data_IF_257633614200
#
_entry.id   IF_257633614200
#
_cell.length_a   1.000
_cell.length_b   1.000
_cell.length_c   1.000
_cell.angle_alpha   90.00
_cell.angle_beta   90.00
_cell.angle_gamma   90.00
#
_symmetry.space_group_name_H-M   'P 1'
#
loop_
_entity.id
_entity.type
_entity.pdbx_description
1 polymer ?
#
# COMPACT_ATOMS: atom_id res chain seq x y z
N UNK A 1 35.11 12.40 -13.44
CA UNK A 1 34.31 13.68 -13.88
C UNK A 1 32.78 13.91 -13.38
N UNK A 2 32.44 14.88 -13.03
CA UNK A 2 31.23 14.96 -12.62
C UNK A 2 29.99 14.97 -13.83
N UNK A 3 30.67 15.28 -14.68
CA UNK A 3 29.49 14.30 -16.01
C UNK A 3 28.98 12.44 -15.91
N UNK A 4 29.81 11.96 -15.71
CA UNK A 4 30.08 10.59 -15.48
C UNK A 4 29.22 9.94 -14.05
N UNK A 5 28.85 10.92 -13.11
CA UNK A 5 28.02 10.47 -11.85
C UNK A 5 26.75 10.88 -12.24
N UNK A 6 26.71 12.42 -12.92
CA UNK A 6 25.26 12.35 -13.42
C UNK A 6 24.12 12.26 -14.13
N UNK A 7 25.05 11.14 -15.07
CA UNK A 7 24.77 10.55 -16.23
C UNK A 7 24.37 8.94 -15.52
N UNK A 8 24.79 8.12 -14.40
CA UNK A 8 24.62 7.09 -13.63
C UNK A 8 23.65 7.19 -13.42
N UNK A 9 23.41 8.47 -12.02
CA UNK A 9 22.08 8.84 -11.06
C UNK A 9 20.96 8.99 -12.39
N UNK A 10 20.85 9.80 -13.45
CA UNK A 10 19.94 9.70 -14.41
C UNK A 10 19.74 8.25 -14.62
N UNK A 11 20.67 7.29 -15.44
CA UNK A 11 20.08 6.08 -15.72
C UNK A 11 19.85 5.47 -14.57
N UNK A 12 20.16 4.91 -13.80
CA UNK A 12 19.57 4.44 -12.29
C UNK A 12 18.49 4.99 -11.63
N UNK A 13 17.67 6.19 -11.71
CA UNK A 13 16.64 6.65 -11.44
C UNK A 13 15.45 6.32 -12.30
N UNK A 14 15.88 6.16 -13.65
CA UNK A 14 14.80 5.64 -14.75
C UNK A 14 14.65 4.07 -14.53
N UNK A 15 15.78 3.28 -14.43
CA UNK A 15 15.65 1.86 -13.62
C UNK A 15 14.53 1.84 -12.67
N UNK A 16 14.78 2.56 -11.88
CA UNK A 16 14.26 2.23 -10.73
C UNK A 16 12.79 2.91 -10.91
N UNK A 17 12.32 3.89 -11.67
CA UNK A 17 10.82 4.27 -12.22
C UNK A 17 10.25 2.89 -12.66
N UNK A 18 10.93 2.48 -13.74
CA UNK A 18 10.34 1.03 -14.40
C UNK A 18 10.02 -0.08 -13.55
N UNK A 19 10.91 -0.16 -12.23
CA UNK A 19 11.06 -1.09 -11.46
C UNK A 19 9.62 -0.91 -10.65
N UNK A 20 9.66 0.19 -10.60
CA UNK A 20 8.40 1.03 -9.08
C UNK A 20 7.42 0.66 -10.07
N UNK A 21 7.25 1.20 -11.49
CA UNK A 21 5.42 1.07 -12.55
C UNK A 21 5.52 -0.88 -12.49
N UNK A 22 6.68 -1.53 -12.77
CA UNK A 22 6.09 -3.00 -12.68
C UNK A 22 5.83 -3.82 -11.64
N UNK A 23 6.30 -3.12 -10.04
CA UNK A 23 5.86 -3.60 -9.14
C UNK A 23 4.46 -2.81 -8.26
N UNK A 24 4.28 -1.84 -9.00
CA UNK A 24 2.83 -1.50 -8.90
C UNK A 24 1.77 -2.44 -9.87
N UNK A 25 2.39 -2.48 -11.19
CA UNK A 25 1.34 -3.74 -11.94
C UNK A 25 0.95 -4.58 -11.75
N UNK A 26 2.31 -5.34 -10.66
CA UNK A 26 2.41 -6.68 -10.42
C UNK A 26 1.61 -6.84 -9.23
N UNK A 27 1.74 -5.75 -8.20
CA UNK A 27 0.88 -6.00 -7.03
C UNK A 27 -0.61 -5.84 -7.55
N UNK A 28 -1.18 -4.97 -8.75
CA UNK A 28 -2.22 -4.87 -9.07
C UNK A 28 -3.24 -6.31 -9.67
N UNK A 29 -2.57 -6.78 -10.32
CA UNK A 29 -2.58 -7.89 -10.90
C UNK A 29 -2.69 -9.02 -10.38
N UNK A 30 -1.36 -9.23 -9.01
CA UNK A 30 -2.02 -10.25 -7.78
C UNK A 30 -3.00 -9.93 -7.17
N UNK A 31 -3.56 -8.76 -6.89
CA UNK A 31 -4.58 -8.74 -6.03
C UNK A 31 -6.22 -8.67 -7.10
N UNK A 32 -5.92 -8.36 -8.30
CA UNK A 32 -7.11 -8.63 -9.02
C UNK A 32 -7.52 -10.21 -9.77
N UNK A 33 -6.48 -11.20 -9.53
CA UNK A 33 -6.33 -12.87 -9.36
C UNK A 33 -6.94 -12.93 -8.10
N UNK A 34 -6.42 -12.30 -6.70
CA UNK A 34 -6.86 -12.68 -5.35
C UNK A 34 -8.65 -12.64 -5.34
N UNK A 35 -9.18 -11.42 -5.74
CA UNK A 35 -10.61 -10.88 -5.38
C UNK A 35 -11.81 -11.31 -6.79
N UNK A 36 -11.07 -11.89 -7.62
CA UNK A 36 -11.09 -12.21 -8.68
C UNK A 36 -12.43 -11.12 -9.63
N UNK A 37 -11.80 -10.04 -9.63
CA UNK A 37 -12.25 -8.39 -9.69
C UNK A 37 -11.30 -7.23 -9.86
N UNK A 38 -11.55 -6.21 -11.12
CA UNK A 38 -10.71 -5.46 -11.05
C UNK A 38 -10.71 -3.89 -10.65
N UNK A 39 -12.39 -4.15 -9.83
CA UNK A 39 -12.35 -3.06 -8.68
C UNK A 39 -11.53 -3.01 -7.67
N UNK A 40 -11.81 -4.00 -6.85
CA UNK A 40 -11.20 -4.37 -5.74
C UNK A 40 -9.60 -3.83 -5.15
N UNK A 41 -8.95 -4.16 -6.76
CA UNK A 41 -7.60 -3.70 -6.44
C UNK A 41 -7.24 -2.27 -6.85
N UNK A 42 -7.98 -1.83 -7.54
CA UNK A 42 -8.39 -0.21 -7.85
C UNK A 42 -8.73 0.45 -6.65
N UNK A 43 -9.43 0.20 -5.59
CA UNK A 43 -9.50 0.66 -4.22
C UNK A 43 -8.23 0.56 -3.48
N UNK A 44 -8.03 -0.40 -3.57
CA UNK A 44 -6.60 -0.26 -2.71
C UNK A 44 -5.57 0.14 -3.30
N UNK A 45 -4.76 0.20 -5.06
CA UNK A 45 -3.96 0.71 -5.38
C UNK A 45 -4.44 2.33 -4.74
N UNK A 46 -5.65 2.88 -4.89
CA UNK A 46 -5.60 4.90 -4.61
C UNK A 46 -5.01 4.83 -3.64
N UNK A 47 -4.96 4.37 -2.64
CA UNK A 47 -3.96 4.45 -0.93
C UNK A 47 -2.75 4.91 -1.50
N UNK A 48 -1.91 3.59 -2.23
CA UNK A 48 -0.93 4.00 -2.27
C UNK A 48 -0.06 5.43 -2.68
N UNK A 49 -0.36 6.37 -3.86
CA UNK A 49 -0.16 7.78 -4.08
C UNK A 49 0.02 8.76 -2.66
N UNK A 50 -1.35 8.56 -1.64
CA UNK A 50 -1.25 8.73 -0.24
C UNK A 50 -0.13 8.77 0.58
N UNK A 51 -0.17 6.90 0.19
CA UNK A 51 1.11 6.86 1.35
C UNK A 51 2.98 7.05 0.55
N UNK A 52 2.71 7.28 -0.74
CA UNK A 52 3.93 8.33 -1.47
C UNK A 52 4.37 9.60 -0.99
N UNK A 53 3.06 10.77 -1.09
CA UNK A 53 2.97 11.39 -0.20
C UNK A 53 3.62 11.94 1.01
N UNK A 54 3.22 11.16 1.67
CA UNK A 54 3.53 10.48 3.19
C UNK A 54 5.08 10.59 3.40
N UNK A 55 5.73 9.41 2.64
CA UNK A 55 7.21 9.27 2.37
C UNK A 55 7.84 10.71 2.39
N UNK A 56 7.29 11.33 1.55
CA UNK A 56 7.94 12.17 0.44
C UNK A 56 7.69 13.65 1.47
N UNK A 57 6.73 13.93 2.08
CA UNK A 57 6.90 14.98 3.03
C UNK A 57 7.48 14.38 3.76
N UNK A 58 7.64 13.37 4.73
CA UNK A 58 8.80 12.83 5.99
C UNK A 58 10.04 13.31 5.40
N UNK A 59 10.31 12.69 4.68
CA UNK A 59 11.95 13.62 3.95
C UNK A 59 12.01 14.44 3.82
N UNK A 60 11.21 15.53 3.34
CA UNK A 60 11.39 16.90 3.46
C UNK A 60 11.30 17.76 4.69
N UNK A 61 10.53 17.11 5.70
CA UNK A 61 11.03 17.27 7.47
C UNK A 61 11.92 17.32 8.00
N UNK A 62 12.47 16.07 7.80
CA UNK A 62 13.59 15.88 8.01
C UNK A 62 15.04 16.53 7.34
N UNK A 63 14.95 17.43 6.24
CA UNK A 63 15.68 17.52 5.51
C UNK A 63 16.68 17.03 4.99
N UNK A 64 16.17 15.67 4.38
CA UNK A 64 16.84 14.25 4.17
C UNK A 64 16.89 14.62 2.31
N UNK A 65 17.95 13.79 1.55
CA UNK A 65 17.93 13.72 -0.11
C UNK A 65 17.07 12.33 -0.63
N UNK A 66 16.23 13.16 -1.44
CA UNK A 66 15.95 11.90 -2.14
C UNK A 66 16.93 11.07 -3.48
N UNK A 67 17.20 9.91 -2.40
CA UNK A 67 18.47 9.20 -3.43
C UNK A 67 18.24 7.88 -3.55
N UNK A 68 18.75 6.93 -3.89
CA UNK A 68 18.37 5.85 -3.95
C UNK A 68 17.45 5.04 -3.32
N UNK A 69 18.26 4.95 -2.21
CA UNK A 69 17.89 4.51 -0.75
C UNK A 69 16.23 4.79 -0.62
N UNK A 70 15.73 6.45 -0.29
CA UNK A 70 14.41 6.24 -0.81
C UNK A 70 13.63 6.06 -1.69
N UNK A 71 13.76 6.13 -2.80
CA UNK A 71 13.28 4.75 -3.98
C UNK A 71 12.97 3.79 -3.53
N UNK A 72 13.89 2.78 -3.16
CA UNK A 72 13.62 1.69 -2.93
C UNK A 72 12.36 1.80 -1.35
N UNK A 73 12.82 2.52 -0.74
CA UNK A 73 11.55 2.58 0.70
C UNK A 73 10.44 3.10 -0.32
N UNK A 74 10.19 4.10 -1.04
CA UNK A 74 9.03 3.79 -1.57
C UNK A 74 8.40 2.57 -2.23
N UNK A 75 8.93 1.94 -2.74
CA UNK A 75 8.99 0.44 -3.36
C UNK A 75 8.62 -0.56 -2.10
N UNK A 76 9.05 -0.40 -0.79
CA UNK A 76 8.95 -1.33 -0.09
C UNK A 76 7.37 -0.65 1.04
N UNK A 77 7.05 0.57 0.45
CA UNK A 77 6.04 1.39 0.88
C UNK A 77 4.57 1.04 0.24
N UNK A 78 4.52 0.69 -1.00
CA UNK A 78 3.69 -0.08 -1.53
C UNK A 78 2.87 -1.44 -1.18
N UNK A 79 3.94 -2.27 -0.57
CA UNK A 79 4.09 -3.42 0.27
C UNK A 79 3.15 -3.43 1.07
N UNK A 80 3.79 -2.37 1.84
CA UNK A 80 3.11 -2.76 3.55
C UNK A 80 1.62 -1.58 3.52
N UNK A 81 1.52 -0.58 2.22
CA UNK A 81 0.52 0.00 2.08
C UNK A 81 -0.88 -0.40 2.07
N UNK A 82 -0.81 -1.40 1.11
CA UNK A 82 -1.36 -2.74 0.16
C UNK A 82 -2.13 -3.39 1.41
N UNK A 83 -1.29 -4.19 2.15
CA UNK A 83 -1.39 -4.48 3.26
C UNK A 83 -2.56 -4.40 4.16
N UNK A 84 -2.81 -3.26 4.52
CA UNK A 84 -3.84 -2.56 5.06
C UNK A 84 -5.27 -2.53 4.31
N UNK A 85 -5.13 -2.29 3.78
CA UNK A 85 -6.24 -2.05 2.59
C UNK A 85 -6.78 -3.60 2.27
N UNK A 86 -6.18 -4.19 1.58
CA UNK A 86 -6.47 -5.44 1.30
C UNK A 86 -7.48 -6.38 2.94
N UNK A 87 -6.59 -6.08 3.92
CA UNK A 87 -7.28 -6.60 5.12
C UNK A 87 -8.78 -6.29 5.22
N UNK A 88 -8.79 -4.57 5.34
CA UNK A 88 -10.70 -4.26 5.20
C UNK A 88 -11.39 -5.01 4.05
N UNK A 89 -10.45 -4.50 2.89
CA UNK A 89 -11.91 -5.27 1.19
C UNK A 89 -12.13 -6.43 1.65
N UNK A 90 -11.05 -7.10 1.83
CA UNK A 90 -10.89 -9.08 1.86
C UNK A 90 -11.51 -9.56 3.05
N UNK A 91 -11.96 -9.09 4.25
CA UNK A 91 -13.13 -8.97 5.55
C UNK A 91 -14.33 -8.55 5.26
N UNK A 92 -14.70 -7.81 4.49
CA UNK A 92 -15.43 -6.92 3.87
C UNK A 92 -16.07 -7.82 2.88
N UNK A 93 -15.76 -8.06 2.15
CA UNK A 93 -15.96 -9.33 1.00
C UNK A 93 -16.97 -10.69 1.28
N UNK A 94 -15.89 -10.80 2.54
CA UNK A 94 -16.48 -12.18 3.33
C UNK A 94 -17.54 -11.75 3.70
N UNK A 95 -18.05 -10.74 4.20
CA UNK A 95 -19.37 -10.30 5.55
C UNK A 95 -20.16 -10.24 3.90
N UNK A 96 -19.83 -10.01 2.55
CA UNK A 96 -21.27 -9.75 2.18
C UNK A 96 -21.21 -11.14 1.82
N UNK A 97 -20.67 -12.03 1.49
CA UNK A 97 -21.06 -13.38 1.45
C UNK A 97 -22.62 -13.88 2.34
N UNK A 98 -22.15 -13.44 3.64
CA UNK A 98 -23.16 -13.85 4.53
C UNK A 98 -24.73 -13.18 4.34
N UNK A 99 -24.70 -12.46 3.06
CA UNK A 99 -25.36 -11.93 2.62
C UNK A 99 -25.97 -10.43 3.51
N UNK A 100 -25.17 -10.05 4.04
CA UNK A 100 -25.73 -8.22 4.65
C UNK A 100 -25.13 -7.69 3.40
N UNK A 101 -26.07 -6.25 3.96
CA UNK A 101 -25.70 -4.80 3.00
C UNK A 101 -24.33 -4.69 3.02
N UNK A 102 -24.12 -4.11 1.76
CA UNK A 102 -22.72 -3.43 1.32
C UNK A 102 -22.04 -2.67 2.42
N UNK A 103 -23.02 -1.26 3.03
CA UNK A 103 -23.14 -0.86 4.31
C UNK A 103 -23.04 -1.70 5.63
N UNK A 104 -23.30 -2.31 6.21
CA UNK A 104 -22.83 -3.09 7.33
C UNK A 104 -22.02 -3.87 7.14
N UNK A 105 -21.51 -4.34 6.03
CA UNK A 105 -19.99 -5.20 5.93
C UNK A 105 -18.75 -4.32 5.92
N UNK A 106 -18.77 -2.98 5.28
CA UNK A 106 -17.88 -2.37 5.41
C UNK A 106 -17.52 -1.76 6.55
N UNK A 107 -19.13 -1.46 8.01
CA UNK A 107 -18.71 -1.23 8.77
C UNK A 107 -18.38 -2.39 9.86
N UNK A 108 -18.74 -3.38 9.84
CA UNK A 108 -18.38 -4.68 10.45
C UNK A 108 -17.07 -4.69 10.09
N UNK A 109 -16.12 -4.89 8.86
CA UNK A 109 -15.26 -5.06 8.82
C UNK A 109 -14.43 -3.93 8.89
N UNK A 110 -14.24 -2.34 9.12
CA UNK A 110 -13.74 -1.59 9.56
C UNK A 110 -13.85 -1.76 10.87
N UNK A 111 -14.58 -2.00 12.12
CA UNK A 111 -15.02 -2.42 13.24
C UNK A 111 -13.64 -3.45 14.32
N UNK A 112 -13.46 -4.72 12.77
CA UNK A 112 -12.69 -6.05 13.27
C UNK A 112 -11.77 -5.88 12.98
N UNK A 113 -11.38 -4.81 11.91
CA UNK A 113 -10.11 -5.39 11.29
C UNK A 113 -9.48 -3.56 12.08
N UNK A 114 -10.26 -2.67 12.50
CA UNK A 114 -9.29 -1.50 13.18
C UNK A 114 -8.05 -1.82 14.29
N UNK A 115 -8.09 -2.58 15.16
CA UNK A 115 -7.40 -2.73 16.46
C UNK A 115 -6.19 -3.62 15.49
N UNK A 116 -5.97 -5.02 15.05
CA UNK A 116 -5.36 -5.13 14.10
C UNK A 116 -4.53 -4.34 13.09
N UNK A 117 -4.91 -3.85 12.50
CA UNK A 117 -3.99 -2.40 11.74
C UNK A 117 -3.17 -1.66 12.18
N UNK A 118 -4.19 -0.82 13.19
CA UNK A 118 -3.54 -0.10 14.23
C UNK A 118 -2.24 -0.94 14.98
N UNK A 119 -2.33 -2.00 15.71
CA UNK A 119 -1.46 -2.72 16.24
C UNK A 119 -0.11 -3.18 15.31
N UNK A 120 -0.34 -3.37 14.10
CA UNK A 120 1.15 -3.64 13.00
C UNK A 120 1.24 -2.43 12.40
N UNK A 121 0.71 -1.58 11.97
CA UNK A 121 0.93 -0.25 11.82
C UNK A 121 1.95 0.82 12.84
N UNK A 122 1.93 0.70 14.30
CA UNK A 122 2.45 0.75 15.15
C UNK A 122 3.70 0.00 15.40
N UNK A 123 3.55 -0.65 15.17
CA UNK A 123 4.52 -1.80 15.29
C UNK A 123 6.05 -1.26 14.28
N UNK A 124 5.39 -1.26 12.92
CA UNK A 124 6.36 -1.20 11.85
C UNK A 124 6.63 0.20 12.13
N UNK A 125 5.76 1.50 12.62
CA UNK A 125 6.27 3.12 12.76
C UNK A 125 7.54 2.72 14.19
N UNK A 126 7.09 1.84 14.71
CA UNK A 126 8.38 1.73 16.15
C UNK A 126 9.54 1.23 15.39
N UNK A 127 9.39 0.02 14.64
CA UNK A 127 10.94 -0.69 14.15
C UNK A 127 11.32 0.44 13.19
N UNK A 128 11.17 1.26 12.47
CA UNK A 128 12.01 2.57 11.78
C UNK A 128 12.37 3.44 12.58
N UNK A 129 12.12 4.16 14.51
CA UNK A 129 12.26 4.82 14.99
C UNK A 129 13.67 4.91 15.16
N UNK A 130 14.77 3.93 15.37
CA UNK A 130 15.86 3.67 15.46
C UNK A 130 16.47 3.85 14.04
N UNK A 131 15.91 3.85 12.81
CA UNK A 131 16.51 4.19 11.84
C UNK A 131 17.03 5.76 11.33
N UNK A 132 15.60 6.25 11.93
CA UNK A 132 15.43 7.72 12.08
C UNK A 132 16.45 8.48 13.52
N UNK A 133 16.03 8.20 14.28
CA UNK A 133 16.66 8.65 15.62
C UNK A 133 18.51 7.75 15.75
N UNK A 134 18.91 6.70 14.96
CA UNK A 134 20.12 6.18 15.59
C UNK A 134 21.17 6.64 14.85
N UNK A 135 21.59 7.96 14.80
CA UNK A 135 22.50 8.84 14.33
C UNK A 135 23.42 8.92 15.50
N UNK A 136 23.91 7.30 15.96
CA UNK A 136 24.82 7.40 16.79
C UNK A 136 26.08 7.33 16.19
N UNK A 137 26.64 8.64 15.99
CA UNK A 137 28.20 9.00 15.32
C UNK A 137 28.17 9.27 14.07
N UNK A 138 29.07 9.74 13.42
CA UNK A 138 29.37 10.31 12.11
C UNK A 138 29.91 8.59 11.05
N UNK A 139 28.79 8.18 10.93
CA UNK A 139 29.50 6.62 9.86
C UNK A 139 28.77 6.64 8.39
N UNK A 140 29.87 5.45 8.55
CA UNK A 140 29.20 5.32 6.64
C UNK A 140 27.68 4.76 6.51
N UNK A 141 26.72 5.34 5.73
CA UNK A 141 25.89 4.79 5.36
C UNK A 141 24.67 5.89 6.28
N UNK A 142 24.88 6.56 7.14
CA UNK A 142 23.80 7.51 8.14
C UNK A 142 22.65 7.79 7.02
N UNK A 143 23.16 8.69 5.62
CA UNK A 143 22.15 9.23 4.97
C UNK A 143 21.17 8.63 4.20
N UNK A 144 21.70 7.13 4.16
CA UNK A 144 21.02 5.88 3.46
C UNK A 144 19.72 5.77 4.28
N UNK A 145 20.20 5.11 5.88
CA UNK A 145 19.37 4.76 6.91
C UNK A 145 18.38 5.99 7.24
N UNK A 146 18.75 6.95 6.67
CA UNK A 146 17.74 7.81 7.72
C UNK A 146 16.50 8.19 6.41
N UNK A 147 16.95 8.22 5.33
CA UNK A 147 16.47 8.42 4.27
C UNK A 147 15.23 7.10 4.16
N UNK A 148 15.50 5.67 4.29
CA UNK A 148 14.81 4.65 4.72
C UNK A 148 13.86 4.73 5.43
N UNK A 149 14.60 4.85 6.91
CA UNK A 149 13.38 5.09 7.51
C UNK A 149 12.57 5.99 7.93
N UNK A 150 12.95 7.49 7.20
CA UNK A 150 12.01 8.06 6.96
C UNK A 150 11.02 8.53 5.94
N UNK A 151 11.55 7.80 5.04
CA UNK A 151 10.00 7.52 4.10
C UNK A 151 9.31 6.52 4.53
N UNK A 152 9.40 5.36 5.10
CA UNK A 152 8.97 4.36 5.55
C UNK A 152 7.91 5.05 6.71
N UNK A 153 8.59 5.40 7.85
CA UNK A 153 7.78 5.69 8.75
C UNK A 153 6.73 7.41 8.39
N UNK A 154 7.20 8.45 7.52
CA UNK A 154 6.13 8.95 6.66
C UNK A 154 5.33 8.23 5.93
N UNK A 155 5.59 7.43 5.19
CA UNK A 155 4.62 6.92 4.30
C UNK A 155 3.21 6.14 5.17
N UNK A 156 4.04 5.21 6.40
CA UNK A 156 3.17 4.73 7.32
C UNK A 156 2.53 5.67 8.26
N UNK A 157 2.38 6.58 8.33
CA UNK A 157 1.65 7.54 9.51
C UNK A 157 0.56 8.00 8.77
N UNK A 158 0.88 8.26 7.59
CA UNK A 158 -0.10 8.86 6.71
C UNK A 158 -1.17 7.96 5.61
N UNK A 159 -0.68 7.00 5.17
CA UNK A 159 -1.05 5.56 4.82
C UNK A 159 -2.23 5.33 5.66
N UNK A 160 -1.74 4.65 6.82
CA UNK A 160 -2.31 4.37 7.86
C UNK A 160 -3.80 5.25 8.34
N UNK A 161 -3.67 6.26 8.40
CA UNK A 161 -4.66 7.34 8.09
C UNK A 161 -5.38 7.40 7.15
N UNK A 162 -4.97 7.73 6.67
CA UNK A 162 -5.90 7.81 5.25
C UNK A 162 -6.77 6.24 4.53
N UNK A 163 -6.00 5.10 4.45
CA UNK A 163 -6.32 3.46 4.57
C UNK A 163 -7.82 3.32 5.30
N UNK A 164 -7.73 3.65 6.32
CA UNK A 164 -8.57 3.54 7.09
C UNK A 164 -10.35 4.41 7.13
N UNK A 165 -10.00 5.98 6.31
CA UNK A 165 -11.20 6.57 5.76
C UNK A 165 -11.23 6.35 4.18
N UNK A 166 -10.16 6.05 3.93
CA UNK A 166 -10.30 6.08 2.31
C UNK A 166 -10.80 4.56 1.74
N UNK A 167 -10.16 3.92 2.34
CA UNK A 167 -10.54 2.61 1.96
C UNK A 167 -12.16 2.25 1.90
N UNK A 168 -12.46 2.53 3.33
CA UNK A 168 -13.96 2.12 3.31
C UNK A 168 -14.72 2.96 2.40
N UNK A 169 -14.41 4.61 2.16
CA UNK A 169 -15.50 4.85 1.87
C UNK A 169 -15.36 4.79 -0.08
N UNK A 170 -13.99 4.68 -0.61
CA UNK A 170 -14.19 3.69 -1.97
C UNK A 170 -14.58 2.97 -2.02
N UNK A 171 -14.51 2.01 -1.16
CA UNK A 171 -15.30 0.90 -1.06
C UNK A 171 -16.70 0.70 -1.19
N UNK A 172 -17.74 1.87 -0.35
CA UNK A 172 -19.17 2.09 -0.47
C UNK A 172 -19.59 2.79 -1.58
N UNK A 173 -18.54 3.67 -2.70
CA UNK A 173 -18.61 4.01 -3.93
C UNK A 173 -18.75 3.60 -5.29
N UNK A 174 -17.69 2.58 -5.33
CA UNK A 174 -17.17 1.84 -6.26
C UNK A 174 -17.88 -0.26 -6.45
N UNK A 175 -18.17 -0.33 -5.19
CA UNK A 175 -18.62 -1.77 -4.59
C UNK A 175 -19.82 -1.91 -5.04
N UNK A 176 -21.00 -0.74 -5.04
CA UNK A 176 -22.49 -1.06 -5.27
C UNK A 176 -22.48 -1.49 -6.54
N UNK A 177 -21.46 -1.49 -7.58
CA UNK A 177 -21.56 -2.23 -9.24
C UNK A 177 -20.88 -3.67 -8.79
N UNK A 178 -20.49 -4.01 -8.27
CA UNK A 178 -20.01 -4.96 -8.16
C UNK A 178 -20.14 -6.05 -7.86
N UNK A 179 -20.53 -7.17 -8.49
CA UNK A 179 -21.12 -8.53 -8.20
C UNK A 179 -20.63 -9.31 -6.85
N UNK A 180 -21.41 -10.38 -5.84
CA UNK A 180 -20.88 -10.75 -4.45
C UNK A 180 -20.03 -12.00 -5.54
N UNK A 181 -18.92 -12.17 -4.89
CA UNK A 181 -17.89 -12.99 -5.28
C UNK A 181 -18.35 -14.66 -5.41
N UNK A 182 -19.97 -15.20 -4.58
CA UNK A 182 -20.68 -16.23 -4.83
C UNK A 182 -21.22 -16.20 -5.86
N UNK A 183 -21.84 -15.33 -6.28
CA UNK A 183 -22.58 -15.40 -7.47
C UNK A 183 -21.91 -15.52 -9.02
N UNK A 184 -20.43 -15.12 -8.72
CA UNK A 184 -19.31 -14.96 -9.94
C UNK A 184 -19.42 -17.05 -10.15
N UNK A 185 -18.58 -17.90 -8.77
CA UNK A 185 -18.45 -18.73 -8.63
C UNK A 185 -19.89 -19.62 -8.94
N UNK A 186 -20.90 -19.23 -8.86
CA UNK A 186 -22.19 -19.80 -9.21
C UNK A 186 -22.69 -20.00 -10.54
N UNK A 187 -22.44 -18.73 -11.12
CA UNK A 187 -22.08 -18.36 -12.80
C UNK A 187 -21.16 -19.30 -13.43
N UNK A 188 -19.74 -19.29 -13.06
CA UNK A 188 -19.07 -20.52 -13.75
C UNK A 188 -19.34 -21.84 -13.28
N UNK A 189 -19.77 -22.38 -12.20
CA UNK A 189 -20.27 -23.62 -12.00
C UNK A 189 -21.26 -24.16 -12.66
N UNK A 190 -22.47 -23.17 -13.34
CA UNK A 190 -23.86 -23.12 -14.09
C UNK A 190 -23.00 -23.06 -15.34
N UNK A 191 -21.77 -22.42 -15.89
CA UNK A 191 -21.85 -22.71 -17.24
C UNK A 191 -20.40 -23.86 -17.25
N UNK A 192 -19.90 -24.49 -16.60
CA UNK A 192 -19.27 -25.59 -16.41
C UNK A 192 -19.66 -26.50 -16.26
N UNK A 193 -21.18 -26.52 -15.73
CA UNK A 193 -21.96 -27.81 -15.72
C UNK A 193 -22.64 -28.33 -17.35
N UNK A 194 -22.34 -27.00 -18.13
CA UNK A 194 -23.12 -26.97 -19.35
C UNK A 194 -22.47 -27.58 -20.60
N UNK A 195 -21.01 -27.91 -20.72
CA UNK A 195 -20.02 -28.12 -21.10
C UNK A 195 -19.57 -29.83 -20.97
#
# INVERSE_FOLDING_TARGET
TWKGKSEEIKETSNELFIIFALALLTAYLVMAATFNSFIHPFIIVLTVPLAIFGGLVFILFLNSSVNIFSQIALIILIGISTKNSILIVDYANRIRTTGKSIELAVKEACAVRFRPIIMTSLSTMIAMIPLVIGNIGPGAGEGSRLAVGATILGGMIISTFFTLYVTPSMYLALAKNTKRIDVIDLELKKELSKK
#
